data_IF_306135137629
#
_entry.id   IF_306135137629
#
_cell.length_a   1.000
_cell.length_b   1.000
_cell.length_c   1.000
_cell.angle_alpha   90.00
_cell.angle_beta   90.00
_cell.angle_gamma   90.00
#
_symmetry.space_group_name_H-M   'P 1'
#
loop_
_entity.id
_entity.type
_entity.pdbx_description
1 polymer ?
#
# COMPACT_ATOMS: atom_id res chain seq x y z
N UNK A 1 -22.84 -7.73 -11.27
CA UNK A 1 -21.45 -6.87 -10.71
C UNK A 1 -20.53 -8.03 -9.54
N UNK A 2 -18.94 -8.42 -9.76
CA UNK A 2 -18.98 -9.31 -8.55
C UNK A 2 -17.33 -8.49 -7.76
N UNK A 3 -17.93 -8.07 -7.12
CA UNK A 3 -16.21 -7.22 -6.54
C UNK A 3 -16.03 -8.43 -5.12
N UNK A 4 -14.50 -7.80 -5.51
CA UNK A 4 -13.01 -9.20 -4.36
C UNK A 4 -12.16 -7.89 -3.75
N UNK A 5 -12.45 -8.22 -2.49
CA UNK A 5 -11.79 -7.62 -1.37
C UNK A 5 -10.31 -8.34 -1.05
N UNK A 6 -9.52 -7.85 -0.59
CA UNK A 6 -8.43 -8.52 -0.15
C UNK A 6 -7.79 -7.50 0.83
N UNK A 7 -6.69 -7.57 2.02
CA UNK A 7 -5.82 -6.79 2.54
C UNK A 7 -4.37 -7.45 2.25
N UNK A 8 -3.35 -6.73 1.90
CA UNK A 8 -2.11 -6.81 1.82
C UNK A 8 -1.41 -6.34 3.75
N UNK A 9 -1.57 -5.60 4.50
CA UNK A 9 -0.98 -4.94 5.27
C UNK A 9 -0.21 -4.61 4.93
N UNK A 10 1.25 -4.88 5.94
CA UNK A 10 2.32 -4.08 5.77
C UNK A 10 3.30 -4.48 4.44
N UNK A 11 2.98 -5.98 4.30
CA UNK A 11 3.24 -6.23 2.88
C UNK A 11 3.55 -6.50 1.34
N UNK A 12 2.99 -5.17 0.80
CA UNK A 12 3.51 -4.67 -0.56
C UNK A 12 3.56 -2.87 0.24
N UNK A 13 4.83 -2.58 0.41
CA UNK A 13 4.67 -1.23 0.08
C UNK A 13 5.15 -0.80 -1.21
N UNK A 14 5.03 0.52 -0.99
CA UNK A 14 5.15 1.19 -2.24
C UNK A 14 5.93 2.33 -2.39
N UNK A 15 6.14 2.40 -1.12
CA UNK A 15 7.27 3.72 -0.23
C UNK A 15 7.92 2.93 0.78
N UNK A 16 9.29 3.34 1.15
CA UNK A 16 9.70 3.05 2.55
C UNK A 16 9.03 3.52 3.85
N UNK A 17 8.66 2.57 4.54
CA UNK A 17 8.16 2.41 6.20
C UNK A 17 9.61 3.97 6.59
N UNK A 18 10.71 3.26 6.36
CA UNK A 18 11.69 3.88 7.19
C UNK A 18 12.85 4.31 6.42
N UNK A 19 13.62 5.40 7.35
CA UNK A 19 14.48 6.29 6.03
C UNK A 19 15.72 5.44 5.95
N UNK A 20 16.66 5.69 5.35
CA UNK A 20 17.99 4.94 5.42
C UNK A 20 18.80 4.71 6.22
N UNK A 21 18.90 5.78 7.82
CA UNK A 21 19.46 5.62 9.12
C UNK A 21 18.49 4.58 9.90
N UNK A 22 17.26 3.99 9.49
CA UNK A 22 16.36 3.43 10.42
C UNK A 22 15.30 4.20 10.81
N UNK A 23 15.45 5.41 11.14
CA UNK A 23 14.16 6.10 11.23
C UNK A 23 12.73 6.23 10.67
N UNK A 24 11.80 6.61 11.62
CA UNK A 24 10.34 6.21 10.78
C UNK A 24 9.88 7.33 9.57
N UNK A 25 9.77 6.53 8.45
CA UNK A 25 9.11 7.66 7.37
C UNK A 25 7.61 7.85 6.98
N UNK A 26 7.43 8.99 7.95
CA UNK A 26 5.94 9.29 8.06
C UNK A 26 5.38 9.38 6.61
N UNK A 27 6.22 10.20 5.52
CA UNK A 27 5.78 10.54 4.57
C UNK A 27 5.91 8.96 3.72
N UNK A 28 6.62 8.52 3.59
CA UNK A 28 6.86 7.13 2.92
C UNK A 28 5.32 6.08 3.47
N UNK A 29 4.98 6.50 4.56
CA UNK A 29 3.94 5.41 5.44
C UNK A 29 2.84 5.87 5.13
N UNK A 30 2.55 7.52 5.33
CA UNK A 30 1.15 8.06 4.00
C UNK A 30 1.02 7.23 2.78
N UNK A 31 1.85 6.98 1.81
CA UNK A 31 1.91 6.71 0.53
C UNK A 31 1.37 4.78 0.55
N UNK A 32 1.82 4.42 1.62
CA UNK A 32 1.67 2.94 2.17
C UNK A 32 -0.08 2.95 2.35
N UNK A 33 -0.76 3.97 3.00
CA UNK A 33 -1.79 3.90 3.79
C UNK A 33 -2.45 4.15 2.25
N UNK A 34 -3.14 3.61 1.38
CA UNK A 34 -4.10 3.23 0.33
C UNK A 34 -4.87 2.06 -0.42
N UNK A 35 -5.86 1.96 -0.60
CA UNK A 35 -6.68 1.16 -1.77
C UNK A 35 -6.23 1.10 -3.01
N UNK A 36 -6.10 -0.09 -3.45
CA UNK A 36 -6.09 0.28 -5.20
C UNK A 36 -7.46 -0.83 -5.36
N UNK A 37 -7.92 -0.26 -6.21
CA UNK A 37 -8.98 -0.68 -6.53
C UNK A 37 -8.96 -1.52 -8.34
N UNK A 38 -9.44 -2.47 -8.89
CA UNK A 38 -8.23 -2.79 -10.74
C UNK A 38 -10.15 -3.48 -11.00
N UNK A 39 -9.98 -3.17 -12.24
CA UNK A 39 -11.23 -4.04 -12.68
C UNK A 39 -10.83 -5.14 -14.28
N UNK A 40 -11.35 -5.85 -14.38
CA UNK A 40 -11.06 -6.64 -15.82
C UNK A 40 -12.45 -6.39 -16.41
N UNK A 41 -12.55 -5.92 -17.88
CA UNK A 41 -13.36 -6.30 -18.47
C UNK A 41 -13.27 -7.54 -19.42
N UNK A 42 -14.60 -8.21 -19.58
CA UNK A 42 -14.95 -9.97 -19.82
C UNK A 42 -15.16 -9.20 -21.09
#
# INVERSE_FOLDING_TARGET
MKLKVSSNGERQPIAANTTKDGSDNPAGRAKNRRVTISWANH
#
